data_IF_524070639089
#
_entry.id   IF_524070639089
#
_cell.length_a   1.000
_cell.length_b   1.000
_cell.length_c   1.000
_cell.angle_alpha   90.00
_cell.angle_beta   90.00
_cell.angle_gamma   90.00
#
_symmetry.space_group_name_H-M   'P 1'
#
loop_
_entity.id
_entity.type
_entity.pdbx_description
1 polymer ?
#
# COMPACT_ATOMS: atom_id res chain seq x y z
N UNK A 1 -3.70 -6.32 6.31
CA UNK A 1 -4.67 -6.46 6.24
C UNK A 1 -5.48 -6.09 4.54
N UNK A 2 -6.88 -6.92 4.48
CA UNK A 2 -7.50 -7.02 3.38
C UNK A 2 -8.86 -6.46 3.57
N UNK A 3 -9.65 -5.25 3.00
CA UNK A 3 -11.25 -5.05 2.83
C UNK A 3 -11.79 -5.36 1.88
N UNK A 4 -12.23 -5.96 1.17
CA UNK A 4 -13.08 -6.48 0.01
C UNK A 4 -14.60 -5.87 -0.20
N UNK A 5 -15.28 -4.88 -0.57
CA UNK A 5 -17.00 -4.53 -0.88
C UNK A 5 -17.12 -4.87 -2.71
N UNK A 6 -18.13 -5.70 -2.33
CA UNK A 6 -18.77 -5.91 -3.55
C UNK A 6 -19.38 -4.14 -4.55
N UNK A 7 -19.46 -4.39 -5.77
CA UNK A 7 -19.39 -3.49 -6.79
C UNK A 7 -18.24 -2.65 -7.33
N UNK A 8 -18.17 -1.82 -8.05
CA UNK A 8 -17.24 -1.35 -8.74
C UNK A 8 -17.46 0.22 -7.76
N UNK A 9 -16.30 0.90 -8.50
CA UNK A 9 -15.89 2.12 -8.16
C UNK A 9 -17.49 3.49 -8.78
N UNK A 10 -17.79 4.22 -8.30
CA UNK A 10 -18.28 5.32 -9.21
C UNK A 10 -17.90 5.44 -10.18
N UNK A 11 -18.17 5.47 -12.02
CA UNK A 11 -16.93 6.11 -12.98
C UNK A 11 -16.36 7.76 -12.72
N UNK A 12 -17.15 8.12 -12.45
CA UNK A 12 -16.79 9.54 -11.67
C UNK A 12 -15.46 9.44 -10.66
N UNK A 13 -15.49 8.62 -9.99
CA UNK A 13 -14.23 8.83 -9.11
C UNK A 13 -13.45 7.49 -9.43
N UNK A 14 -12.71 6.64 -10.31
CA UNK A 14 -11.95 5.92 -10.86
C UNK A 14 -10.53 5.67 -9.29
N UNK A 15 -10.34 4.85 -9.78
CA UNK A 15 -9.06 4.21 -8.73
C UNK A 15 -7.71 5.49 -8.62
N UNK A 16 -7.78 6.04 -9.93
CA UNK A 16 -6.49 7.18 -9.72
C UNK A 16 -6.83 8.34 -8.83
N UNK A 17 -8.33 8.76 -8.87
CA UNK A 17 -8.78 9.89 -8.00
C UNK A 17 -8.64 9.23 -7.13
N UNK A 18 -9.08 8.25 -6.22
CA UNK A 18 -8.96 8.19 -4.80
C UNK A 18 -7.47 8.38 -4.48
N UNK A 19 -6.33 8.94 -4.84
CA UNK A 19 -4.99 9.33 -4.17
C UNK A 19 -5.69 11.39 -3.89
N UNK A 20 -6.34 11.72 -4.66
CA UNK A 20 -6.27 12.79 -4.70
C UNK A 20 -7.56 13.80 -4.47
N UNK A 21 -7.60 14.91 -3.92
CA UNK A 21 -8.90 15.21 -3.29
C UNK A 21 -9.99 15.52 -4.41
N UNK A 22 -11.16 14.54 -4.47
CA UNK A 22 -12.58 14.64 -5.32
C UNK A 22 -13.37 14.65 -4.43
N UNK A 23 -14.64 15.02 -5.31
CA UNK A 23 -16.13 15.05 -4.81
C UNK A 23 -16.28 14.03 -4.39
N UNK A 24 -17.46 13.50 -3.45
CA UNK A 24 -17.81 12.52 -2.59
C UNK A 24 -18.88 12.19 -3.23
N UNK A 25 -18.85 10.71 -4.19
CA UNK A 25 -20.02 10.19 -5.30
C UNK A 25 -20.60 8.83 -4.65
N UNK A 26 -21.67 8.91 -3.74
CA UNK A 26 -22.02 8.02 -3.00
C UNK A 26 -23.12 7.59 -4.01
N UNK A 27 -23.36 6.03 -4.00
CA UNK A 27 -24.57 5.59 -4.64
C UNK A 27 -25.81 5.17 -4.17
N UNK A 28 -25.85 5.57 -2.59
CA UNK A 28 -26.80 5.83 -1.94
C UNK A 28 -26.70 6.83 -1.19
N UNK A 29 -27.47 7.92 -1.81
CA UNK A 29 -27.60 9.16 -1.45
C UNK A 29 -27.87 9.38 -0.18
N UNK A 30 -29.17 8.36 0.10
CA UNK A 30 -29.81 8.80 1.69
C UNK A 30 -29.42 7.96 2.82
N UNK A 31 -28.08 6.82 2.19
CA UNK A 31 -27.51 6.26 3.40
C UNK A 31 -26.41 6.98 3.73
N UNK A 32 -25.35 7.95 2.45
CA UNK A 32 -24.55 8.83 2.59
C UNK A 32 -24.95 10.40 3.79
N UNK A 33 -25.97 10.65 3.41
CA UNK A 33 -26.52 11.63 4.26
C UNK A 33 -26.92 11.30 5.39
N UNK A 34 -27.19 10.30 5.84
CA UNK A 34 -27.69 9.62 7.42
C UNK A 34 -26.11 9.75 8.62
N UNK A 35 -25.24 9.18 7.59
CA UNK A 35 -23.89 9.23 8.00
C UNK A 35 -22.70 10.59 7.74
N UNK A 36 -23.41 11.30 6.81
CA UNK A 36 -22.70 12.29 6.95
C UNK A 36 -23.10 13.17 8.32
N UNK A 37 -24.87 13.10 8.58
CA UNK A 37 -25.54 13.86 9.59
C UNK A 37 -25.02 13.32 11.19
N UNK A 38 -24.68 12.03 11.14
CA UNK A 38 -23.84 11.23 12.52
C UNK A 38 -22.28 11.89 12.74
N UNK A 39 -21.82 12.88 11.62
CA UNK A 39 -20.35 13.00 11.67
C UNK A 39 -19.48 11.64 11.76
N UNK A 40 -19.67 10.70 11.22
CA UNK A 40 -18.98 9.80 10.25
C UNK A 40 -18.54 9.98 8.97
N UNK A 41 -18.77 10.57 8.14
CA UNK A 41 -18.21 10.88 7.11
C UNK A 41 -18.32 11.92 6.87
N UNK A 42 -17.65 12.73 5.55
CA UNK A 42 -17.44 14.21 5.35
C UNK A 42 -17.83 14.57 4.01
N UNK A 43 -18.78 15.15 3.43
CA UNK A 43 -19.23 15.78 1.86
C UNK A 43 -18.06 15.98 0.71
N UNK A 44 -16.57 16.05 1.35
CA UNK A 44 -15.27 15.93 0.37
C UNK A 44 -15.05 14.58 0.27
N UNK A 45 -14.89 14.01 -0.96
CA UNK A 45 -13.49 12.86 -0.74
C UNK A 45 -12.44 12.63 -0.22
N UNK A 46 -12.08 12.57 0.58
CA UNK A 46 -10.75 12.46 1.59
C UNK A 46 -10.58 11.65 2.46
N UNK A 47 -11.29 10.98 2.58
CA UNK A 47 -11.38 9.85 3.66
C UNK A 47 -10.14 8.62 3.12
N UNK A 48 -9.91 8.42 1.80
CA UNK A 48 -8.80 7.98 0.97
C UNK A 48 -7.86 8.49 1.87
N UNK A 49 -7.20 9.88 1.33
CA UNK A 49 -5.64 10.77 1.62
C UNK A 49 -6.16 10.58 3.24
N UNK A 50 -6.96 10.89 4.08
CA UNK A 50 -6.97 10.68 5.53
C UNK A 50 -5.93 9.64 5.63
N UNK A 51 -6.64 7.88 4.92
CA UNK A 51 -5.66 6.76 5.29
C UNK A 51 -4.89 6.80 4.97
N UNK A 52 -4.19 7.60 3.83
CA UNK A 52 -2.89 7.52 3.59
C UNK A 52 -1.88 8.00 4.33
N UNK A 53 -1.94 9.15 4.93
CA UNK A 53 -1.27 10.08 5.73
C UNK A 53 -1.75 9.14 6.77
N UNK A 54 -2.23 8.55 7.46
CA UNK A 54 -2.45 7.43 8.79
C UNK A 54 -1.21 6.29 8.02
N UNK A 55 -1.00 5.84 7.58
CA UNK A 55 -0.52 4.61 7.30
C UNK A 55 0.85 5.56 6.98
N UNK A 56 1.40 7.09 6.37
CA UNK A 56 2.77 7.26 6.64
C UNK A 56 3.28 7.57 7.71
N UNK A 57 2.43 8.20 8.47
CA UNK A 57 2.68 8.87 9.89
C UNK A 57 3.04 7.62 10.82
N UNK A 58 2.90 6.45 10.97
CA UNK A 58 2.89 5.21 11.50
C UNK A 58 3.70 4.22 10.55
N UNK A 59 4.67 5.90 9.16
CA UNK A 59 6.05 4.50 8.89
C UNK A 59 5.47 3.31 8.43
N UNK A 60 4.12 3.10 7.53
CA UNK A 60 3.96 2.06 7.13
C UNK A 60 3.39 2.58 5.82
N UNK A 61 3.87 1.17 4.46
CA UNK A 61 3.29 2.00 3.20
C UNK A 61 1.84 2.54 3.12
N UNK A 62 1.70 3.41 1.86
CA UNK A 62 0.68 3.35 1.36
C UNK A 62 -0.89 2.20 1.08
N UNK A 63 -1.80 2.60 1.44
CA UNK A 63 -2.61 1.15 1.08
C UNK A 63 -2.99 0.89 -0.56
N UNK A 64 -2.72 -0.31 -0.92
CA UNK A 64 -3.52 -0.34 -2.55
C UNK A 64 -4.90 0.02 -2.49
N UNK A 65 -5.31 0.42 -3.50
CA UNK A 65 -6.68 0.64 -4.32
C UNK A 65 -6.42 -0.49 -5.12
N UNK A 66 -7.44 -1.53 -5.48
CA UNK A 66 -7.54 -1.86 -6.60
C UNK A 66 -9.10 -2.34 -6.87
N UNK A 67 -9.30 -2.66 -8.44
CA UNK A 67 -10.87 -2.74 -8.64
C UNK A 67 -10.59 -4.33 -9.59
N UNK A 68 -11.15 -5.21 -9.11
CA UNK A 68 -10.90 -6.49 -9.95
C UNK A 68 -12.55 -7.17 -9.95
N UNK A 69 -12.65 -7.71 -11.23
CA UNK A 69 -14.37 -8.38 -11.29
C UNK A 69 -15.05 -7.88 -11.15
N UNK A 70 -15.08 -6.76 -11.01
CA UNK A 70 -16.82 -6.00 -9.87
C UNK A 70 -16.46 -6.17 -8.68
N UNK A 71 -15.47 -6.01 -7.73
CA UNK A 71 -15.02 -5.91 -6.60
C UNK A 71 -14.02 -4.88 -5.95
N UNK A 72 -14.32 -3.50 -5.42
CA UNK A 72 -13.67 -2.93 -4.89
C UNK A 72 -12.62 -3.42 -3.41
N UNK A 73 -11.05 -3.78 -3.65
CA UNK A 73 -10.29 -3.82 -2.78
C UNK A 73 -9.28 -3.11 -2.16
N UNK A 74 -9.17 -3.01 -1.10
CA UNK A 74 -7.91 -2.03 0.08
C UNK A 74 -7.01 -2.93 0.40
N UNK A 75 -6.14 -3.13 0.51
CA UNK A 75 -4.71 -3.71 0.65
C UNK A 75 -4.31 -2.49 1.76
N UNK A 76 -3.91 -3.31 2.77
CA UNK A 76 -3.31 -2.69 4.00
C UNK A 76 -1.84 -3.37 4.51
N UNK A 77 -0.57 -2.88 4.52
CA UNK A 77 0.88 -3.51 4.99
C UNK A 77 1.09 -3.38 6.14
N UNK A 78 1.56 -4.00 6.74
CA UNK A 78 2.00 -3.93 8.58
C UNK A 78 2.92 -3.65 8.67
N UNK A 79 4.21 -3.77 7.54
CA UNK A 79 5.39 -3.08 7.62
C UNK A 79 6.23 -2.91 5.93
N UNK A 80 6.90 -1.69 6.09
CA UNK A 80 7.25 -1.38 4.54
C UNK A 80 8.53 -2.46 4.09
N UNK A 81 9.08 -3.16 4.88
CA UNK A 81 10.11 -4.28 4.54
C UNK A 81 9.89 -5.05 4.27
N UNK A 82 8.59 -5.72 3.29
CA UNK A 82 8.07 -6.70 2.44
C UNK A 82 8.32 -7.07 1.61
N UNK A 83 8.05 -7.73 0.77
CA UNK A 83 9.08 -8.76 -0.44
C UNK A 83 8.34 -7.48 -1.41
N UNK A 84 6.80 -7.93 -1.41
CA UNK A 84 6.06 -7.36 -2.26
C UNK A 84 6.47 -5.63 -2.64
N UNK A 85 6.17 -5.09 -1.34
CA UNK A 85 6.51 -3.87 -1.42
C UNK A 85 7.93 -3.50 -1.56
N UNK A 86 8.87 -4.07 -1.80
CA UNK A 86 10.38 -4.01 -2.07
C UNK A 86 10.34 -4.29 -3.90
N UNK A 87 9.36 -5.38 -4.18
CA UNK A 87 9.53 -5.09 -5.51
C UNK A 87 8.88 -3.87 -6.39
N UNK A 88 8.03 -3.04 -5.56
CA UNK A 88 7.71 -2.09 -6.43
C UNK A 88 8.77 -0.52 -6.32
N UNK A 89 9.63 -1.08 -5.06
CA UNK A 89 10.97 -0.19 -5.53
C UNK A 89 11.90 -0.76 -6.59
N UNK A 90 11.73 -1.32 -7.57
CA UNK A 90 12.44 -1.99 -8.65
C UNK A 90 13.84 -2.54 -7.91
N UNK A 91 13.61 -2.86 -6.65
CA UNK A 91 15.20 -3.24 -6.39
C UNK A 91 15.04 -4.77 -7.16
N UNK A 92 16.70 -5.58 -7.21
CA UNK A 92 16.29 -6.50 -7.64
C UNK A 92 16.47 -7.79 -6.80
N UNK A 93 15.85 -9.46 -6.87
CA UNK A 93 16.00 -10.60 -6.11
C UNK A 93 16.86 -10.52 -4.48
N UNK A 94 18.39 -10.45 -5.58
CA UNK A 94 19.72 -9.96 -4.25
C UNK A 94 19.34 -9.19 -2.86
N UNK A 95 18.89 -7.96 -3.71
CA UNK A 95 18.91 -6.68 -2.78
C UNK A 95 17.55 -7.16 -1.97
N UNK A 96 16.17 -7.15 -2.13
CA UNK A 96 15.10 -8.01 -1.68
C UNK A 96 15.35 -8.82 -0.35
N UNK A 97 16.35 -9.81 -0.85
CA UNK A 97 16.59 -10.93 -0.07
C UNK A 97 18.04 -10.38 1.72
N UNK A 98 18.59 -9.37 0.75
CA UNK A 98 19.15 -8.57 1.74
C UNK A 98 18.50 -7.57 2.73
N UNK A 99 17.44 -7.07 2.46
CA UNK A 99 16.76 -6.24 2.95
C UNK A 99 16.13 -7.20 4.03
N UNK A 100 15.38 -7.61 3.81
CA UNK A 100 14.60 -8.82 4.64
C UNK A 100 15.68 -9.36 5.48
N UNK A 101 16.73 -10.10 5.38
CA UNK A 101 17.25 -10.38 6.16
C UNK A 101 17.64 -9.43 7.39
N UNK A 102 18.55 -8.06 6.87
CA UNK A 102 18.94 -7.05 7.52
C UNK A 102 17.77 -6.42 8.63
N UNK A 103 16.34 -6.79 8.10
CA UNK A 103 14.96 -6.25 9.17
C UNK A 103 14.76 -7.22 10.24
N UNK A 104 15.17 -8.56 9.90
CA UNK A 104 15.07 -9.51 11.18
C UNK A 104 16.44 -9.74 12.15
N UNK A 105 17.88 -9.73 11.77
CA UNK A 105 19.08 -9.58 12.49
C UNK A 105 19.39 -8.57 12.67
N UNK A 106 19.18 -7.15 12.44
CA UNK A 106 19.44 -5.68 12.56
C UNK A 106 21.01 -5.27 11.55
N UNK A 107 21.64 -6.10 10.89
CA UNK A 107 22.98 -5.70 10.68
C UNK A 107 22.92 -7.05 9.41
N UNK A 108 23.84 -6.85 8.29
CA UNK A 108 24.58 -7.74 7.67
C UNK A 108 25.70 -7.71 7.43
N UNK A 109 26.71 -8.45 8.04
CA UNK A 109 28.31 -8.38 7.37
C UNK A 109 28.47 -9.03 5.20
N UNK A 110 29.60 -8.20 4.68
CA UNK A 110 29.78 -9.20 3.21
C UNK A 110 29.57 -9.94 3.38
N UNK A 111 30.63 -11.08 4.54
CA UNK A 111 30.52 -12.64 4.40
C UNK A 111 28.71 -12.96 4.23
N UNK A 112 27.75 -12.57 5.30
CA UNK A 112 26.53 -12.65 5.35
C UNK A 112 25.76 -12.75 3.83
N UNK A 113 25.96 -12.03 3.64
CA UNK A 113 25.38 -10.67 2.25
C UNK A 113 25.62 -12.48 0.89
N UNK A 114 27.02 -12.44 0.88
CA UNK A 114 27.74 -13.22 0.25
C UNK A 114 27.10 -14.73 0.04
N UNK A 115 27.12 -15.07 1.37
CA UNK A 115 26.33 -16.44 1.82
C UNK A 115 24.78 -16.60 1.43
N UNK A 116 24.16 -15.28 1.69
CA UNK A 116 22.19 -15.11 1.32
C UNK A 116 21.93 -15.15 -0.05
N UNK A 117 23.45 -14.68 -1.33
CA UNK A 117 22.95 -14.25 -2.14
C UNK A 117 23.79 -15.19 -3.56
N UNK A 118 24.57 -16.05 -2.66
CA UNK A 118 25.69 -16.44 -3.50
C UNK A 118 26.42 -15.66 -4.57
N UNK A 119 26.55 -14.45 -4.72
CA UNK A 119 27.69 -13.69 -5.05
C UNK A 119 29.50 -13.99 -5.18
N UNK A 120 29.75 -14.29 -5.63
CA UNK A 120 31.11 -14.18 -5.96
C UNK A 120 31.44 -12.57 -6.57
N UNK A 121 32.23 -11.96 -6.12
CA UNK A 121 32.98 -10.70 -6.64
C UNK A 121 33.92 -11.41 -7.84
N UNK A 122 34.09 -10.50 -8.94
CA UNK A 122 35.08 -10.61 -9.50
C UNK A 122 36.20 -10.25 -8.78
N UNK A 123 37.02 -11.40 -8.99
CA UNK A 123 38.76 -10.96 -8.78
C UNK A 123 39.13 -9.80 -10.01
N UNK A 124 40.24 -9.17 -9.32
CA UNK A 124 40.51 -8.08 -9.87
C UNK A 124 42.00 -9.23 -10.98
N UNK A 125 41.70 -8.49 -12.29
CA UNK A 125 42.97 -9.16 -13.28
C UNK A 125 43.90 -8.24 -12.70
#
# INVERSE_FOLDING_TARGET
MVIMNEGKLPPEVPIEKLKTEHLSKPRNTLLADVFYKAGFIESWGRGTIKIMEKCQDQGLPEPDFEEDHGVFVVKFYQNKWNEENLKKLGINERQIKAVIYVKEKGKITNKEYRELTGFRTKEQD
#
